data_IF_317572533225
#
_entry.id   IF_317572533225
#
_cell.length_a   1.000
_cell.length_b   1.000
_cell.length_c   1.000
_cell.angle_alpha   90.00
_cell.angle_beta   90.00
_cell.angle_gamma   90.00
#
_symmetry.space_group_name_H-M   'P 1'
#
loop_
_entity.id
_entity.type
_entity.pdbx_description
1 polymer ?
#
# COMPACT_ATOMS: atom_id res chain seq x y z
N UNK A 1 14.67 23.25 39.98
CA UNK A 1 13.05 23.87 39.76
C UNK A 1 13.05 22.07 39.57
N UNK A 2 11.55 21.78 40.11
CA UNK A 2 11.34 20.48 39.59
C UNK A 2 10.58 20.26 38.37
N UNK A 3 10.85 19.19 38.09
CA UNK A 3 10.06 18.84 36.31
C UNK A 3 8.85 18.71 36.43
N UNK A 4 8.04 19.22 35.31
CA UNK A 4 6.75 19.46 35.36
C UNK A 4 5.74 18.19 34.77
N UNK A 5 5.11 17.10 35.62
CA UNK A 5 4.66 15.88 35.68
C UNK A 5 3.82 15.75 33.97
N UNK A 6 3.49 14.66 33.75
CA UNK A 6 2.58 14.66 32.66
C UNK A 6 1.05 14.75 33.29
N UNK A 7 0.46 15.23 32.18
CA UNK A 7 -0.88 15.63 33.21
C UNK A 7 -1.94 14.69 32.32
N UNK A 8 -2.90 15.15 33.27
CA UNK A 8 -4.52 14.30 32.30
C UNK A 8 -5.46 15.31 32.99
N UNK A 9 -6.46 15.24 32.03
CA UNK A 9 -7.84 16.21 32.31
C UNK A 9 -8.87 15.81 33.46
N UNK A 10 -9.39 17.21 34.26
CA UNK A 10 -10.00 16.66 35.21
C UNK A 10 -11.41 18.14 35.17
N UNK A 11 -12.26 17.60 34.47
CA UNK A 11 -13.50 18.43 34.29
C UNK A 11 -14.03 18.98 34.94
N UNK A 12 -13.75 18.42 36.55
CA UNK A 12 -14.46 19.09 37.81
C UNK A 12 -13.51 20.20 38.44
N UNK A 13 -12.40 20.27 37.81
CA UNK A 13 -10.93 20.89 38.56
C UNK A 13 -11.11 22.76 37.65
N UNK A 14 -12.59 23.42 38.47
CA UNK A 14 -13.28 24.72 38.01
C UNK A 14 -13.07 25.26 39.11
N UNK A 15 -13.05 26.98 38.63
CA UNK A 15 -12.84 27.64 39.23
C UNK A 15 -11.68 28.80 38.63
N UNK A 16 -12.11 30.55 38.61
CA UNK A 16 -11.11 31.53 38.25
C UNK A 16 -9.69 31.30 39.33
N UNK A 17 -8.48 31.43 38.79
CA UNK A 17 -7.75 31.58 39.04
C UNK A 17 -7.48 32.77 39.59
N UNK A 18 -7.69 32.98 41.55
CA UNK A 18 -7.24 34.42 41.68
C UNK A 18 -5.75 35.31 41.47
N UNK A 19 -6.36 36.86 40.85
CA UNK A 19 -5.66 37.80 40.25
C UNK A 19 -3.73 37.59 40.96
N UNK A 20 -4.09 37.28 42.45
CA UNK A 20 -2.76 37.17 43.24
C UNK A 20 -1.61 36.25 42.82
N UNK A 21 -1.78 34.92 41.86
CA UNK A 21 -1.48 33.65 41.56
C UNK A 21 -0.21 34.21 40.78
N UNK A 22 1.27 33.00 41.29
CA UNK A 22 2.18 32.66 40.25
C UNK A 22 2.05 32.91 39.14
N UNK A 23 2.96 33.24 38.54
CA UNK A 23 3.37 33.50 36.72
C UNK A 23 4.33 32.50 36.75
N UNK A 24 4.37 31.69 35.30
CA UNK A 24 5.14 30.94 35.01
C UNK A 24 6.71 32.00 34.85
N UNK A 25 7.67 31.68 35.56
CA UNK A 25 8.85 32.26 36.00
C UNK A 25 9.64 32.51 34.28
N UNK A 26 9.32 31.55 33.68
CA UNK A 26 10.54 31.44 32.26
C UNK A 26 9.70 32.58 31.37
N UNK A 27 8.10 31.81 31.15
CA UNK A 27 7.26 32.46 30.24
C UNK A 27 6.22 33.92 30.59
N UNK A 28 6.48 34.03 32.01
CA UNK A 28 5.74 35.42 32.31
C UNK A 28 4.27 34.91 32.26
N UNK A 29 3.40 34.01 32.20
CA UNK A 29 2.22 33.58 31.69
C UNK A 29 1.44 33.30 32.69
N UNK A 30 -0.31 33.13 32.56
CA UNK A 30 -0.73 33.17 33.65
C UNK A 30 -0.84 31.47 33.73
N UNK A 31 -0.52 30.97 34.79
CA UNK A 31 -0.23 29.26 34.59
C UNK A 31 -1.78 28.57 34.39
N UNK A 32 -1.67 27.09 34.16
CA UNK A 32 -3.04 26.87 33.93
C UNK A 32 -3.40 25.86 34.84
N UNK A 33 -4.60 25.46 35.59
CA UNK A 33 -4.94 23.85 36.11
C UNK A 33 -4.44 23.00 35.61
N UNK A 34 -3.72 21.91 36.22
CA UNK A 34 -3.58 20.86 36.09
C UNK A 34 -3.27 19.59 36.90
N UNK A 35 -3.61 18.30 36.73
CA UNK A 35 -3.69 17.22 37.54
C UNK A 35 -2.56 16.30 36.73
N UNK A 36 -1.44 16.08 37.46
CA UNK A 36 -0.09 14.97 37.50
C UNK A 36 -0.65 13.51 37.51
N UNK A 37 -0.69 12.91 36.15
CA UNK A 37 -0.75 11.66 35.62
C UNK A 37 0.59 11.05 35.49
N UNK A 38 1.89 11.12 37.11
CA UNK A 38 2.82 10.52 36.59
C UNK A 38 3.15 9.92 38.25
N UNK A 39 3.69 8.47 38.07
CA UNK A 39 4.37 7.69 39.43
C UNK A 39 3.26 8.26 40.28
N UNK A 40 4.24 8.45 41.66
CA UNK A 40 3.45 9.02 43.12
C UNK A 40 2.73 10.09 43.16
N UNK A 41 2.65 10.74 41.91
CA UNK A 41 1.81 12.11 41.86
C UNK A 41 0.48 12.16 41.37
N UNK A 42 0.50 11.33 40.72
CA UNK A 42 -0.97 11.01 39.95
C UNK A 42 -2.18 10.90 41.09
N UNK A 43 -3.06 12.20 40.14
CA UNK A 43 -4.11 12.78 40.94
C UNK A 43 -3.95 13.98 41.46
N UNK A 44 -2.39 14.52 41.97
CA UNK A 44 -2.48 15.52 42.51
C UNK A 44 -2.74 16.84 41.53
N UNK A 45 -3.46 18.05 41.81
CA UNK A 45 -3.45 19.09 41.45
C UNK A 45 -2.50 20.38 41.49
N UNK A 46 -1.78 21.12 40.44
CA UNK A 46 -0.77 21.89 40.56
C UNK A 46 -1.04 23.04 39.20
N UNK A 47 -0.22 24.09 39.79
CA UNK A 47 -0.09 25.07 38.46
C UNK A 47 0.67 25.16 37.64
N UNK A 48 0.54 24.76 36.25
CA UNK A 48 1.22 24.49 35.07
C UNK A 48 1.83 25.32 34.07
N UNK A 49 2.96 25.49 33.96
CA UNK A 49 2.74 26.51 32.31
C UNK A 49 2.37 26.36 31.37
N UNK A 50 1.51 26.97 30.72
CA UNK A 50 0.57 26.84 29.69
C UNK A 50 1.02 26.45 28.15
N UNK A 51 2.41 26.65 28.18
CA UNK A 51 3.21 26.28 27.02
C UNK A 51 3.69 24.86 26.84
N UNK A 52 3.23 24.06 25.81
CA UNK A 52 3.20 22.39 26.09
C UNK A 52 4.82 22.19 25.96
N UNK A 53 5.34 21.44 26.28
CA UNK A 53 6.31 21.14 26.80
C UNK A 53 7.28 20.07 25.70
N UNK A 54 6.55 19.59 24.69
CA UNK A 54 7.07 19.36 23.33
C UNK A 54 7.96 20.73 22.69
N UNK A 55 7.38 21.73 22.84
CA UNK A 55 7.70 22.99 22.10
C UNK A 55 8.74 23.84 22.77
N UNK A 56 8.79 23.71 23.91
CA UNK A 56 9.86 24.38 24.79
C UNK A 56 11.02 24.07 25.87
N UNK A 57 11.28 24.58 26.87
CA UNK A 57 12.32 24.47 28.17
C UNK A 57 11.14 23.89 29.23
N UNK A 58 11.21 23.06 29.70
CA UNK A 58 10.44 22.47 31.09
C UNK A 58 10.34 23.93 32.06
N UNK A 59 9.74 24.45 32.33
CA UNK A 59 9.19 25.28 33.31
C UNK A 59 8.72 25.47 34.53
N UNK A 60 9.02 23.70 34.57
CA UNK A 60 8.76 22.93 36.05
C UNK A 60 6.96 23.37 36.73
N UNK A 61 7.08 22.51 37.83
CA UNK A 61 5.48 22.95 38.52
C UNK A 61 5.77 24.80 39.07
N UNK A 62 4.50 25.19 39.31
CA UNK A 62 4.89 26.78 39.50
C UNK A 62 4.43 26.48 40.95
N UNK A 63 3.55 25.90 41.49
CA UNK A 63 2.63 25.58 43.02
C UNK A 63 2.34 24.23 42.99
N UNK A 64 2.31 23.26 44.00
CA UNK A 64 1.10 22.77 44.35
C UNK A 64 0.12 23.49 45.31
N UNK A 65 -1.31 22.90 44.89
CA UNK A 65 -2.48 23.15 45.32
C UNK A 65 -2.86 22.02 46.64
N UNK A 66 -2.52 20.79 46.55
CA UNK A 66 -2.45 20.01 47.50
C UNK A 66 -1.49 19.45 48.23
N UNK A 67 -1.55 18.97 49.51
CA UNK A 67 -0.66 18.68 50.15
C UNK A 67 -0.19 17.24 49.44
N UNK A 68 1.37 17.18 49.90
CA UNK A 68 1.48 15.73 49.73
C UNK A 68 0.56 14.35 49.82
N UNK A 69 1.05 13.69 49.21
CA UNK A 69 0.16 12.51 49.62
C UNK A 69 0.63 11.54 51.01
N UNK A 70 -0.12 10.70 51.17
CA UNK A 70 0.36 10.17 52.75
C UNK A 70 0.84 8.79 52.14
N UNK A 71 1.77 8.66 52.54
CA UNK A 71 3.24 7.68 52.21
C UNK A 71 2.19 6.26 51.67
N UNK A 72 0.93 5.91 52.24
CA UNK A 72 0.45 4.71 51.89
C UNK A 72 -0.15 4.99 50.91
N UNK A 73 -0.56 6.05 50.11
CA UNK A 73 -1.13 6.10 48.81
C UNK A 73 0.36 6.16 48.12
N UNK A 74 1.30 7.01 48.14
CA UNK A 74 2.03 6.99 47.50
C UNK A 74 2.86 5.38 47.32
N UNK A 75 2.37 4.75 48.20
CA UNK A 75 2.93 3.40 48.14
C UNK A 75 2.25 2.38 47.15
N UNK A 76 0.99 2.96 47.33
CA UNK A 76 -0.29 2.33 46.40
C UNK A 76 0.27 2.52 45.16
N UNK A 77 0.11 4.00 45.04
CA UNK A 77 0.32 4.67 43.40
C UNK A 77 1.95 3.92 42.88
N UNK A 78 2.55 3.81 43.88
CA UNK A 78 4.43 2.99 43.33
C UNK A 78 3.34 1.74 42.36
N UNK A 79 3.05 0.79 42.98
CA UNK A 79 2.28 -0.71 42.94
C UNK A 79 1.56 -0.31 41.76
N UNK A 80 0.73 0.39 41.56
CA UNK A 80 0.07 0.53 40.21
C UNK A 80 0.75 1.14 39.27
N UNK A 81 1.40 1.61 39.42
CA UNK A 81 2.53 2.55 37.89
C UNK A 81 3.20 1.55 37.50
N UNK A 82 3.82 0.29 38.67
CA UNK A 82 4.63 -0.90 38.49
C UNK A 82 3.68 -2.24 37.33
N UNK A 83 2.44 -2.16 37.90
CA UNK A 83 1.84 -2.68 37.05
C UNK A 83 1.11 -2.54 35.95
N UNK A 84 1.28 -1.14 35.91
CA UNK A 84 0.75 -0.35 34.70
C UNK A 84 1.51 -0.48 33.51
N UNK A 85 3.07 -0.40 33.80
CA UNK A 85 4.31 -0.29 32.89
C UNK A 85 4.43 -1.63 32.31
N UNK A 86 4.44 -2.83 33.69
CA UNK A 86 4.70 -4.00 33.01
C UNK A 86 3.61 -4.43 31.79
N UNK A 87 1.83 -3.89 32.30
CA UNK A 87 1.38 -5.02 31.27
C UNK A 87 1.60 -3.94 30.07
N UNK A 88 1.87 -2.49 29.79
CA UNK A 88 2.15 -1.88 28.56
C UNK A 88 3.13 -2.61 28.12
N UNK A 89 4.35 -2.83 28.58
CA UNK A 89 5.11 -3.38 28.06
C UNK A 89 5.24 -4.76 27.43
N UNK A 90 4.35 -5.45 28.19
CA UNK A 90 3.67 -7.06 27.31
C UNK A 90 2.99 -6.78 25.84
N UNK A 91 1.71 -5.98 26.16
CA UNK A 91 1.42 -5.71 25.11
C UNK A 91 2.25 -4.80 23.55
N UNK A 92 2.87 -4.00 24.46
CA UNK A 92 4.14 -3.51 23.11
C UNK A 92 5.07 -4.94 22.34
N UNK A 93 5.34 -5.64 23.54
CA UNK A 93 5.85 -6.84 23.08
C UNK A 93 4.97 -7.73 21.97
N UNK A 94 3.84 -7.62 22.22
CA UNK A 94 2.92 -8.88 21.56
C UNK A 94 2.72 -8.23 20.27
N UNK A 95 2.31 -6.93 20.51
CA UNK A 95 2.40 -5.79 19.44
C UNK A 95 3.23 -5.99 18.32
N UNK A 96 4.70 -5.80 18.69
CA UNK A 96 5.72 -5.97 18.11
C UNK A 96 5.73 -7.55 17.32
N UNK A 97 5.59 -8.08 18.14
CA UNK A 97 5.95 -10.11 17.53
C UNK A 97 4.51 -10.09 16.42
N UNK A 98 3.20 -9.27 16.55
CA UNK A 98 2.23 -9.12 15.29
C UNK A 98 3.00 -8.62 14.66
N UNK A 99 3.45 -7.50 14.25
CA UNK A 99 4.04 -7.04 13.44
C UNK A 99 4.86 -7.94 12.52
N UNK A 100 5.86 -8.33 12.88
CA UNK A 100 6.72 -9.32 12.70
C UNK A 100 6.35 -10.23 11.61
N UNK A 101 5.21 -10.68 12.57
CA UNK A 101 4.21 -12.07 11.60
C UNK A 101 3.74 -11.14 10.44
N UNK A 102 2.77 -10.26 10.28
CA UNK A 102 2.83 -9.69 9.44
C UNK A 102 3.26 -9.16 8.53
N UNK A 103 4.59 -8.91 8.75
CA UNK A 103 5.67 -8.33 7.47
C UNK A 103 5.83 -9.59 6.81
N UNK A 104 6.46 -11.09 7.62
CA UNK A 104 6.50 -11.71 6.61
C UNK A 104 5.15 -12.93 5.75
N UNK A 105 3.82 -12.60 6.38
CA UNK A 105 3.25 -12.92 5.43
C UNK A 105 3.16 -11.64 4.29
N UNK A 106 3.23 -10.85 4.42
CA UNK A 106 3.12 -9.68 3.36
C UNK A 106 4.63 -10.05 2.13
N UNK A 107 5.88 -9.98 2.70
CA UNK A 107 6.47 -10.84 2.03
C UNK A 107 6.31 -12.37 1.25
N UNK A 108 5.72 -13.35 2.05
CA UNK A 108 5.41 -14.26 0.96
C UNK A 108 4.23 -13.80 -0.10
N UNK A 109 2.82 -13.48 0.40
CA UNK A 109 2.34 -12.91 -0.68
C UNK A 109 2.67 -12.00 -1.85
N UNK A 110 3.93 -11.25 -1.69
CA UNK A 110 4.44 -10.30 -2.64
C UNK A 110 5.24 -11.45 -3.81
N UNK A 111 6.11 -12.56 -3.20
CA UNK A 111 6.74 -13.07 -4.20
C UNK A 111 5.49 -14.25 -4.54
N UNK A 112 4.31 -14.39 -3.74
CA UNK A 112 3.03 -15.87 -5.04
C UNK A 112 2.52 -14.27 -5.47
N UNK A 113 2.71 -12.77 -5.43
CA UNK A 113 1.96 -12.00 -6.77
C UNK A 113 2.98 -11.85 -8.07
N UNK A 114 4.31 -11.73 -7.67
CA UNK A 114 5.47 -12.53 -8.92
C UNK A 114 5.40 -13.35 -9.40
N UNK A 115 5.22 -14.75 -8.67
CA UNK A 115 5.13 -16.12 -9.35
C UNK A 115 3.26 -16.64 -10.16
N UNK A 116 2.23 -15.76 -10.07
CA UNK A 116 1.45 -15.27 -10.56
C UNK A 116 1.20 -14.69 -11.56
N UNK A 117 2.14 -13.55 -11.28
CA UNK A 117 2.25 -12.68 -12.69
C UNK A 117 2.92 -13.00 -14.02
N UNK A 118 4.19 -14.11 -13.28
CA UNK A 118 4.82 -14.53 -14.34
C UNK A 118 4.04 -15.83 -15.16
N UNK A 119 3.76 -16.71 -14.38
CA UNK A 119 2.79 -17.72 -14.84
C UNK A 119 1.45 -16.93 -16.04
N UNK A 120 0.61 -15.93 -15.88
CA UNK A 120 0.02 -15.51 -16.30
C UNK A 120 0.64 -14.93 -17.63
N UNK A 121 2.09 -14.60 -17.56
CA UNK A 121 2.67 -14.00 -18.80
C UNK A 121 3.34 -15.19 -19.84
N UNK A 122 3.55 -15.93 -18.84
CA UNK A 122 4.54 -17.45 -19.62
C UNK A 122 2.71 -17.50 -20.43
N UNK A 123 2.00 -18.09 -20.04
CA UNK A 123 1.04 -18.34 -20.49
C UNK A 123 0.20 -17.82 -21.62
N UNK A 124 0.53 -16.23 -21.27
CA UNK A 124 0.05 -15.43 -22.64
C UNK A 124 0.67 -15.80 -23.90
N UNK A 125 2.55 -15.64 -23.32
CA UNK A 125 3.17 -15.97 -24.49
C UNK A 125 3.37 -17.38 -25.70
N UNK A 126 2.36 -18.82 -24.49
CA UNK A 126 1.95 -19.81 -25.10
C UNK A 126 1.13 -19.82 -26.43
N UNK A 127 -0.28 -18.93 -25.77
CA UNK A 127 -1.20 -18.49 -27.27
C UNK A 127 -0.31 -17.74 -28.03
N UNK A 128 0.10 -16.57 -27.99
CA UNK A 128 0.56 -15.94 -28.69
C UNK A 128 1.35 -16.63 -29.80
N UNK A 129 2.08 -17.65 -29.51
CA UNK A 129 2.87 -18.43 -30.29
C UNK A 129 2.12 -19.48 -31.07
N UNK A 130 1.18 -20.12 -30.33
CA UNK A 130 0.32 -21.18 -30.99
C UNK A 130 -0.55 -20.07 -32.01
N UNK A 131 -1.16 -18.94 -31.92
CA UNK A 131 -2.04 -18.12 -32.99
C UNK A 131 -0.94 -17.71 -34.18
N UNK A 132 0.02 -17.07 -33.79
CA UNK A 132 1.06 -17.04 -35.08
C UNK A 132 1.76 -17.88 -35.94
N UNK A 133 1.34 -19.20 -35.34
CA UNK A 133 2.09 -20.63 -35.98
C UNK A 133 0.65 -20.73 -37.02
N UNK A 134 -0.70 -20.35 -37.21
CA UNK A 134 -1.46 -20.63 -37.16
C UNK A 134 -1.97 -19.81 -38.76
N UNK A 135 -1.65 -18.63 -38.08
CA UNK A 135 -1.40 -17.26 -38.79
C UNK A 135 -0.12 -17.86 -39.93
N UNK A 136 0.82 -17.94 -39.92
CA UNK A 136 1.99 -18.69 -40.83
C UNK A 136 1.17 -20.09 -41.95
N UNK A 137 0.82 -20.81 -41.26
CA UNK A 137 0.41 -22.20 -41.60
C UNK A 137 -1.10 -21.33 -43.31
N UNK A 138 -1.81 -20.09 -42.47
CA UNK A 138 -3.09 -20.09 -43.38
C UNK A 138 -2.19 -19.39 -44.38
N UNK A 139 -1.40 -18.11 -44.29
CA UNK A 139 -0.89 -17.24 -44.86
C UNK A 139 0.07 -18.48 -46.50
N UNK A 140 0.99 -19.27 -45.85
CA UNK A 140 1.68 -20.25 -46.71
C UNK A 140 0.64 -21.03 -47.66
N UNK A 141 -0.12 -21.41 -47.10
CA UNK A 141 -1.67 -22.52 -47.87
C UNK A 141 -2.10 -21.39 -49.00
N UNK A 142 -2.63 -19.95 -48.53
CA UNK A 142 -3.20 -19.00 -49.17
C UNK A 142 -2.60 -18.60 -50.76
N UNK A 143 -1.13 -18.64 -50.11
CA UNK A 143 -0.17 -18.67 -51.12
C UNK A 143 0.13 -19.56 -52.16
N UNK A 144 -0.04 -20.91 -51.64
CA UNK A 144 -0.08 -21.95 -53.27
C UNK A 144 -1.04 -22.25 -53.58
N UNK A 145 -2.36 -21.88 -53.27
CA UNK A 145 -4.09 -21.84 -53.73
C UNK A 145 -4.00 -21.19 -54.81
N UNK A 146 -3.39 -19.81 -54.34
CA UNK A 146 -3.30 -18.71 -54.98
C UNK A 146 -2.38 -19.14 -56.80
N UNK A 147 -1.09 -19.73 -56.06
CA UNK A 147 -0.51 -20.00 -57.00
C UNK A 147 -1.51 -20.97 -58.06
N UNK A 148 -1.50 -21.91 -57.44
CA UNK A 148 -2.14 -23.39 -58.25
C UNK A 148 -3.40 -22.73 -59.33
N UNK A 149 -4.14 -21.81 -58.92
CA UNK A 149 -5.40 -21.24 -59.27
C UNK A 149 -4.69 -20.39 -60.73
N UNK A 150 -3.96 -19.80 -60.68
CA UNK A 150 -2.92 -18.57 -61.93
C UNK A 150 -2.50 -19.92 -62.74
N UNK A 151 -1.97 -20.94 -62.51
CA UNK A 151 -1.38 -22.10 -63.68
C UNK A 151 -2.80 -22.78 -63.89
N UNK A 152 -3.50 -23.14 -63.12
CA UNK A 152 -4.68 -23.79 -63.66
C UNK A 152 -5.53 -22.79 -65.00
N UNK A 153 -5.57 -21.70 -64.68
CA UNK A 153 -5.94 -20.09 -65.69
C UNK A 153 -5.15 -20.62 -67.13
N UNK A 154 -4.08 -20.63 -66.78
CA UNK A 154 -3.13 -20.73 -67.81
C UNK A 154 -3.11 -22.03 -68.62
N UNK A 155 -2.94 -23.03 -67.87
CA UNK A 155 -3.26 -24.13 -69.37
C UNK A 155 -4.44 -24.51 -69.68
N UNK A 156 -5.61 -23.86 -69.17
CA UNK A 156 -6.97 -23.87 -69.70
C UNK A 156 -7.12 -22.80 -70.77
N UNK A 157 -6.28 -21.87 -70.68
CA UNK A 157 -6.40 -21.10 -71.77
C UNK A 157 -5.30 -21.12 -72.82
N UNK A 158 -3.99 -22.14 -72.68
CA UNK A 158 -2.97 -22.45 -73.91
C UNK A 158 -4.31 -24.06 -74.84
N UNK A 159 -4.94 -24.50 -73.55
CA UNK A 159 -5.41 -25.54 -74.08
C UNK A 159 -6.76 -24.93 -74.97
N UNK A 160 -7.58 -24.08 -74.69
CA UNK A 160 -8.50 -23.18 -75.46
C UNK A 160 -8.04 -22.62 -76.72
N UNK A 161 -6.21 -21.73 -76.84
CA UNK A 161 -5.62 -21.44 -77.92
C UNK A 161 -5.48 -22.87 -78.82
N UNK A 162 -4.75 -24.29 -77.98
CA UNK A 162 -4.28 -25.27 -79.13
C UNK A 162 -6.06 -25.84 -80.10
N UNK A 163 -6.91 -26.16 -78.87
CA UNK A 163 -8.18 -26.25 -79.81
C UNK A 163 -8.58 -25.36 -81.18
N UNK A 164 -8.11 -24.03 -80.78
CA UNK A 164 -8.61 -22.94 -82.09
C UNK A 164 -7.73 -23.22 -82.86
N UNK A 165 -6.40 -23.37 -82.83
CA UNK A 165 -5.63 -23.75 -83.89
C UNK A 165 -5.75 -24.87 -84.64
N UNK A 166 -6.52 -25.98 -83.87
CA UNK A 166 -6.47 -27.18 -84.81
C UNK A 166 -7.93 -27.21 -85.62
N UNK A 167 -8.83 -26.55 -84.82
CA UNK A 167 -9.52 -25.78 -85.67
C UNK A 167 -9.36 -25.28 -87.25
N UNK A 168 -8.95 -24.17 -86.92
CA UNK A 168 -8.20 -23.33 -87.98
C UNK A 168 -7.62 -24.30 -89.19
N UNK A 169 -6.91 -25.57 -88.87
CA UNK A 169 -6.11 -26.42 -89.50
C UNK A 169 -7.22 -27.27 -90.30
N UNK A 170 -8.00 -27.99 -89.57
CA UNK A 170 -8.74 -28.44 -90.20
C UNK A 170 -9.44 -27.57 -91.04
N UNK A 171 -10.29 -26.09 -91.19
CA UNK A 171 -10.78 -25.66 -92.02
C UNK A 171 -10.48 -24.90 -93.30
N UNK A 172 -8.96 -25.21 -92.87
CA UNK A 172 -7.72 -25.16 -94.22
C UNK A 172 -7.57 -26.04 -95.27
N UNK A 173 -7.35 -27.63 -94.33
CA UNK A 173 -7.70 -28.85 -95.61
C UNK A 173 -9.13 -28.89 -95.94
N UNK A 174 -9.78 -28.28 -95.39
CA UNK A 174 -11.58 -28.99 -95.67
C UNK A 174 -11.17 -28.16 -96.86
N UNK A 175 -10.54 -26.74 -97.27
CA UNK A 175 -10.90 -25.47 -98.26
C UNK A 175 -10.03 -26.03 -99.61
N UNK A 176 -8.87 -26.53 -99.18
CA UNK A 176 -7.99 -27.19 -100.50
C UNK A 176 -8.27 -28.51 -101.21
N UNK A 177 -9.64 -28.91 -101.00
CA UNK A 177 -10.61 -30.29 -101.17
C UNK A 177 -11.60 -30.09 -101.92
N UNK A 178 -12.06 -29.14 -102.17
CA UNK A 178 -12.55 -28.64 -103.33
C UNK A 178 -12.16 -27.83 -104.51
#
# INVERSE_FOLDING_TARGET
>A
MQETPDTTVEPLFCGQLELSEPTCMMHHMRPIKCVAFEGTLTGRRFYGCPVPQSEGVNCGVTEWVDKPWHPILQNCLSRLWDMYHEQNCGRVVDKQKYEKHLAKLKTENDKLCIEYTKLVQDVSKMFDWQDGRVDHMDYQKAVEEEEFEKKKKEVEESARLEVQMEKLKLAKEQRCTL
#
